data_IF_591664658489
#
_entry.id   IF_591664658489
#
_cell.length_a   1.000
_cell.length_b   1.000
_cell.length_c   1.000
_cell.angle_alpha   90.00
_cell.angle_beta   90.00
_cell.angle_gamma   90.00
#
_symmetry.space_group_name_H-M   'P 1'
#
loop_
_entity.id
_entity.type
_entity.pdbx_description
1 polymer ?
#
# COMPACT_ATOMS: atom_id res chain seq x y z
N UNK A 1 6.77 2.70 20.49
CA UNK A 1 7.37 2.51 19.22
C UNK A 1 5.87 2.99 17.97
N UNK A 2 5.09 1.86 18.37
CA UNK A 2 3.66 1.77 17.50
C UNK A 2 2.97 2.97 17.66
N UNK A 3 2.44 3.26 18.78
CA UNK A 3 1.52 3.79 18.73
C UNK A 3 2.50 5.46 18.69
N UNK A 4 3.30 5.71 18.53
CA UNK A 4 3.79 7.12 17.77
C UNK A 4 3.54 7.41 16.37
N UNK A 5 3.54 5.90 15.59
CA UNK A 5 3.63 6.08 14.20
C UNK A 5 1.79 5.92 14.13
N UNK A 6 1.02 5.60 14.85
CA UNK A 6 -0.52 6.02 14.80
C UNK A 6 -0.51 7.50 14.91
N UNK A 7 -0.04 7.93 15.82
CA UNK A 7 -0.12 9.39 15.55
C UNK A 7 0.13 9.75 14.19
N UNK A 8 1.51 9.81 13.37
CA UNK A 8 1.69 10.20 12.21
C UNK A 8 1.00 10.13 11.53
N UNK A 9 0.35 8.65 11.43
CA UNK A 9 -0.72 7.89 10.35
C UNK A 9 -1.38 8.94 9.36
N UNK A 10 -1.99 9.73 10.28
CA UNK A 10 -2.60 11.10 9.64
C UNK A 10 -2.31 11.61 8.41
N UNK A 11 -1.14 12.33 8.72
CA UNK A 11 -0.54 12.69 8.04
C UNK A 11 0.00 12.25 6.75
N UNK A 12 0.01 10.96 5.97
CA UNK A 12 0.31 10.20 5.39
C UNK A 12 -0.11 10.16 3.93
N UNK A 13 -0.88 11.17 3.15
CA UNK A 13 -1.33 11.20 2.02
C UNK A 13 -0.67 11.11 0.83
N UNK A 14 -0.18 9.61 0.53
CA UNK A 14 0.81 9.03 -0.06
C UNK A 14 -0.63 9.14 -1.92
N UNK A 15 0.04 9.71 -3.00
CA UNK A 15 -0.37 9.14 -4.31
C UNK A 15 -0.46 7.62 -4.67
N UNK A 16 -1.26 7.28 -4.73
CA UNK A 16 -0.77 5.43 -5.26
C UNK A 16 -0.29 5.75 -6.51
N UNK A 17 -0.94 6.90 -7.23
CA UNK A 17 -0.11 6.51 -8.74
C UNK A 17 0.96 7.24 -9.28
N UNK A 18 1.40 7.62 -10.53
CA UNK A 18 2.53 8.44 -11.40
C UNK A 18 3.73 7.59 -11.07
N UNK A 19 4.57 8.02 -11.20
CA UNK A 19 6.14 8.17 -12.07
C UNK A 19 6.94 7.35 -10.86
N UNK A 20 6.48 6.95 -9.65
CA UNK A 20 6.91 6.36 -8.50
C UNK A 20 6.53 5.12 -8.73
N UNK A 21 5.18 4.83 -9.11
CA UNK A 21 4.55 3.35 -9.64
C UNK A 21 4.76 2.26 -10.64
N UNK A 22 5.71 2.42 -11.01
CA UNK A 22 6.33 2.28 -12.38
C UNK A 22 7.34 1.51 -11.64
N UNK A 23 8.19 2.12 -10.75
CA UNK A 23 9.47 0.96 -9.69
C UNK A 23 8.52 -0.29 -9.71
N UNK A 24 7.26 -0.46 -9.32
CA UNK A 24 6.66 -2.09 -9.01
C UNK A 24 6.46 -2.86 -9.89
N UNK A 25 6.18 -1.86 -11.39
CA UNK A 25 5.72 -2.57 -12.95
C UNK A 25 7.15 -3.21 -13.03
N UNK A 26 8.13 -2.43 -12.90
CA UNK A 26 9.50 -3.05 -13.14
C UNK A 26 9.94 -4.08 -11.93
N UNK A 27 9.81 -4.44 -10.92
CA UNK A 27 10.04 -5.62 -9.78
C UNK A 27 9.28 -6.69 -10.66
N UNK A 28 7.97 -5.97 -10.49
CA UNK A 28 7.04 -7.90 -10.84
C UNK A 28 7.43 -8.27 -12.26
N UNK A 29 7.78 -7.10 -13.23
CA UNK A 29 8.51 -7.95 -14.41
C UNK A 29 9.42 -9.17 -13.75
N UNK A 30 10.23 -8.82 -13.38
CA UNK A 30 11.79 -9.66 -12.58
C UNK A 30 11.56 -10.89 -11.82
N UNK A 31 10.06 -10.97 -11.30
CA UNK A 31 9.23 -12.15 -10.88
C UNK A 31 9.07 -13.15 -11.25
N UNK A 32 8.63 -13.28 -12.52
CA UNK A 32 7.79 -13.99 -13.54
C UNK A 32 5.85 -13.91 -13.48
N UNK A 33 5.61 -15.26 -13.60
CA UNK A 33 3.97 -15.61 -13.33
C UNK A 33 4.03 -15.77 -12.08
N UNK A 34 2.71 -15.08 -11.50
CA UNK A 34 1.69 -15.29 -10.58
C UNK A 34 2.56 -14.94 -9.35
N UNK A 35 3.21 -14.13 -9.47
CA UNK A 35 4.57 -13.67 -8.00
C UNK A 35 3.32 -13.79 -6.32
N UNK A 36 4.22 -14.47 -5.44
CA UNK A 36 3.40 -13.85 -3.94
C UNK A 36 4.38 -12.28 -3.87
N UNK A 37 3.40 -11.46 -3.34
CA UNK A 37 3.94 -10.27 -2.89
C UNK A 37 3.31 -9.76 -1.74
N UNK A 38 4.38 -8.98 -0.72
CA UNK A 38 4.21 -8.75 0.93
C UNK A 38 4.97 -7.18 -0.03
N UNK A 39 3.93 -6.29 0.71
CA UNK A 39 4.01 -5.13 0.90
C UNK A 39 4.16 -4.70 2.46
N UNK A 40 5.36 -4.17 2.26
CA UNK A 40 5.95 -3.80 3.58
C UNK A 40 5.96 -2.30 3.51
N UNK A 41 5.25 -1.55 4.42
CA UNK A 41 5.00 -0.22 4.99
C UNK A 41 4.02 0.27 3.81
N UNK A 42 3.07 -0.65 4.38
CA UNK A 42 1.63 -0.36 2.94
C UNK A 42 1.03 0.79 3.06
N UNK A 43 0.92 1.22 4.54
CA UNK A 43 0.47 2.27 4.88
C UNK A 43 -0.92 2.04 5.21
N UNK A 44 -1.91 3.36 4.23
CA UNK A 44 -3.41 2.74 3.67
C UNK A 44 -3.88 1.54 3.19
N UNK A 45 -2.53 1.09 2.40
CA UNK A 45 -2.63 0.25 1.61
C UNK A 45 -3.06 0.87 0.12
N UNK A 46 -3.13 1.79 -0.35
CA UNK A 46 -3.56 2.22 -1.45
C UNK A 46 -2.31 1.90 -3.02
N UNK A 47 -1.50 1.91 -2.55
CA UNK A 47 -0.42 1.54 -3.47
C UNK A 47 -0.94 0.10 -4.10
N UNK A 48 -0.67 -0.89 -2.43
CA UNK A 48 -1.05 -2.09 -2.78
C UNK A 48 -2.04 -2.45 -3.51
N UNK A 49 -3.54 -1.83 -3.22
CA UNK A 49 -4.59 -2.06 -3.57
C UNK A 49 -4.90 -1.51 -5.21
N UNK A 50 -3.68 -1.01 -5.79
CA UNK A 50 -3.75 -0.16 -7.28
C UNK A 50 -2.95 -1.31 -8.18
N UNK A 51 -1.69 -1.19 -7.35
CA UNK A 51 -0.13 -1.85 -8.88
C UNK A 51 -0.10 -3.59 -7.95
N UNK A 52 -0.35 -4.16 -7.05
CA UNK A 52 -0.25 -5.09 -6.75
C UNK A 52 -1.41 -6.03 -7.05
N UNK A 53 -0.66 -7.45 -7.83
CA UNK A 53 -1.39 -8.30 -8.11
C UNK A 53 -2.51 -8.97 -7.34
N UNK A 54 -3.59 -9.22 -7.42
CA UNK A 54 -4.55 -10.02 -6.17
C UNK A 54 -3.77 -11.29 -5.70
N UNK A 55 -4.29 -11.29 -4.29
CA UNK A 55 -3.49 -11.90 -2.94
C UNK A 55 -2.10 -11.35 -2.83
N UNK A 56 -1.77 -10.49 -2.89
CA UNK A 56 -0.73 -9.64 -2.24
C UNK A 56 -1.29 -8.99 -1.04
N UNK A 57 -0.50 -9.23 -0.06
CA UNK A 57 -0.30 -9.04 1.44
C UNK A 57 0.35 -7.57 1.60
N UNK A 58 -0.50 -6.71 2.36
CA UNK A 58 -0.01 -5.49 3.03
C UNK A 58 0.39 -6.22 4.63
N UNK A 59 1.54 -4.87 4.97
CA UNK A 59 2.56 -5.43 6.12
C UNK A 59 2.32 -3.80 6.78
N UNK A 60 1.99 -3.21 8.21
CA UNK A 60 2.20 -1.88 8.49
C UNK A 60 2.35 -2.36 10.24
N UNK A 61 3.23 -1.37 10.54
CA UNK A 61 3.47 -1.22 12.08
C UNK A 61 2.46 -0.57 12.65
N UNK A 62 2.53 0.62 11.85
CA UNK A 62 1.12 1.30 12.32
C UNK A 62 -0.48 0.28 12.21
N UNK A 63 -0.87 0.68 13.26
CA UNK A 63 -2.55 -0.28 13.65
C UNK A 63 -3.38 0.73 13.10
N UNK A 64 -3.30 2.25 13.02
CA UNK A 64 -4.29 3.05 12.16
C UNK A 64 -3.95 2.86 10.70
N UNK A 65 -2.86 3.10 9.99
CA UNK A 65 -2.77 2.76 8.83
C UNK A 65 -3.03 1.45 8.47
N UNK A 66 -3.14 0.12 9.07
CA UNK A 66 -3.78 -1.39 8.49
C UNK A 66 -5.24 -0.97 8.63
N UNK A 67 -6.31 0.04 9.78
CA UNK A 67 -7.49 0.13 9.88
C UNK A 67 -8.01 0.86 8.80
N UNK A 68 -7.23 1.98 7.79
CA UNK A 68 -7.20 2.94 6.61
C UNK A 68 -7.51 1.78 5.57
N UNK A 69 -6.12 1.12 5.52
CA UNK A 69 -5.91 0.17 4.28
C UNK A 69 -7.18 -0.96 4.45
N UNK A 70 -7.55 -1.31 5.15
CA UNK A 70 -9.14 -2.31 5.93
C UNK A 70 -10.25 -1.08 5.45
N UNK A 71 -10.52 -0.22 5.39
CA UNK A 71 -11.58 0.82 4.91
C UNK A 71 -11.87 0.51 3.62
N UNK A 72 -13.23 0.83 3.39
CA UNK A 72 -13.63 0.71 1.73
C UNK A 72 -13.07 1.59 1.25
N UNK A 73 -12.78 1.66 0.50
CA UNK A 73 -11.85 2.36 -0.90
C UNK A 73 -13.54 3.02 -1.17
N UNK A 74 -13.90 4.37 -1.23
CA UNK A 74 -14.56 5.13 -1.70
C UNK A 74 -13.58 5.52 -3.00
N UNK A 75 -13.64 5.35 -3.98
CA UNK A 75 -13.06 5.78 -5.12
C UNK A 75 -13.36 7.12 -4.97
N UNK A 76 -12.49 8.19 -4.51
CA UNK A 76 -12.95 9.51 -5.32
C UNK A 76 -11.60 10.03 -5.63
N UNK A 77 -11.93 9.83 -7.05
CA UNK A 77 -11.06 10.24 -8.03
C UNK A 77 -11.21 12.04 -8.31
N UNK A 78 -10.07 12.93 -7.57
CA UNK A 78 -9.94 14.08 -7.34
C UNK A 78 -8.95 14.73 -8.38
#
# INVERSE_FOLDING_TARGET
MRRAWDIVAAAANRRADGEDSRLVDESLDALGADPKVLDVECGDGARTLVNLPPGAVGLDFSRRQLELAAAPTTAVWW
#
